data_IF_076543568520
#
_entry.id   IF_076543568520
#
_cell.length_a   1.000
_cell.length_b   1.000
_cell.length_c   1.000
_cell.angle_alpha   90.00
_cell.angle_beta   90.00
_cell.angle_gamma   90.00
#
_symmetry.space_group_name_H-M   'P 1'
#
loop_
_entity.id
_entity.type
_entity.pdbx_description
1 polymer ?
#
# COMPACT_ATOMS: atom_id res chain seq x y z
N UNK A 1 -74.61 33.87 -14.71
CA UNK A 1 -74.07 32.76 -13.95
C UNK A 1 -72.58 32.52 -14.20
N UNK A 2 -71.62 32.44 -13.82
CA UNK A 2 -70.15 32.69 -13.68
C UNK A 2 -69.97 30.86 -13.71
N UNK A 3 -69.07 30.38 -14.56
CA UNK A 3 -68.18 29.87 -14.99
C UNK A 3 -67.00 30.34 -15.72
N UNK A 4 -65.61 30.62 -14.82
CA UNK A 4 -63.96 30.59 -15.11
C UNK A 4 -63.43 29.43 -16.19
N UNK A 5 -63.35 29.96 -17.42
CA UNK A 5 -62.39 28.67 -18.39
C UNK A 5 -61.27 29.87 -18.31
N UNK A 6 -60.21 28.93 -17.06
CA UNK A 6 -58.58 28.90 -17.02
C UNK A 6 -57.81 28.64 -18.01
N UNK A 7 -56.88 28.97 -18.82
CA UNK A 7 -56.09 29.01 -19.66
C UNK A 7 -55.18 27.66 -18.99
N UNK A 8 -55.04 26.22 -19.69
CA UNK A 8 -54.22 25.35 -19.76
C UNK A 8 -52.70 26.06 -20.13
N UNK A 9 -51.93 26.41 -18.91
CA UNK A 9 -50.36 26.67 -19.26
C UNK A 9 -50.12 25.21 -19.67
N UNK A 10 -49.28 25.04 -21.12
CA UNK A 10 -48.78 24.03 -21.60
C UNK A 10 -47.34 24.23 -20.93
N UNK A 11 -46.81 23.39 -19.62
CA UNK A 11 -45.34 23.42 -19.67
C UNK A 11 -44.37 23.24 -20.41
N UNK A 12 -43.38 23.27 -20.85
CA UNK A 12 -42.54 23.27 -21.57
C UNK A 12 -41.97 21.76 -20.97
N UNK A 13 -41.88 20.68 -21.44
CA UNK A 13 -40.79 19.43 -21.03
C UNK A 13 -39.52 19.64 -21.29
N UNK A 14 -39.05 20.25 -22.60
CA UNK A 14 -37.97 19.93 -22.86
C UNK A 14 -36.85 20.87 -22.06
N UNK A 15 -36.82 21.58 -21.24
CA UNK A 15 -35.74 22.66 -20.94
C UNK A 15 -35.21 21.90 -19.12
N UNK A 16 -36.48 20.61 -19.04
CA UNK A 16 -35.93 20.75 -17.20
C UNK A 16 -35.30 19.07 -17.20
N UNK A 17 -35.13 18.09 -18.71
CA UNK A 17 -34.67 17.08 -18.92
C UNK A 17 -32.91 17.59 -18.99
N UNK A 18 -32.44 18.30 -19.79
CA UNK A 18 -30.73 18.80 -19.56
C UNK A 18 -30.06 19.02 -18.19
N UNK A 19 -31.08 20.19 -17.62
CA UNK A 19 -30.89 20.44 -16.16
C UNK A 19 -30.16 19.27 -15.37
N UNK A 20 -31.47 18.34 -15.21
CA UNK A 20 -31.34 17.23 -14.18
C UNK A 20 -30.69 16.30 -14.74
N UNK A 21 -30.10 15.97 -16.05
CA UNK A 21 -28.81 15.13 -16.55
C UNK A 21 -27.43 15.72 -16.11
N UNK A 22 -27.38 17.15 -16.35
CA UNK A 22 -26.24 17.86 -16.02
C UNK A 22 -26.20 17.78 -14.14
N UNK A 23 -27.37 17.71 -13.28
CA UNK A 23 -26.90 17.69 -11.81
C UNK A 23 -26.94 16.22 -11.44
N UNK A 24 -27.40 15.04 -12.30
CA UNK A 24 -26.85 14.02 -12.19
C UNK A 24 -25.68 13.56 -12.55
N UNK A 25 -24.97 13.99 -13.28
CA UNK A 25 -23.62 13.71 -13.78
C UNK A 25 -22.51 14.67 -12.76
N UNK A 26 -23.12 15.91 -12.53
CA UNK A 26 -22.21 16.50 -11.35
C UNK A 26 -22.28 15.56 -10.37
N UNK A 27 -23.26 15.16 -9.61
CA UNK A 27 -23.62 14.35 -8.78
C UNK A 27 -22.49 13.41 -8.75
N UNK A 28 -22.67 12.51 -10.06
CA UNK A 28 -21.88 11.15 -10.00
C UNK A 28 -20.29 11.57 -10.38
N UNK A 29 -19.80 12.79 -10.43
CA UNK A 29 -18.83 13.03 -10.72
C UNK A 29 -18.20 13.67 -9.59
N UNK A 30 -19.29 13.74 -8.41
CA UNK A 30 -18.62 14.35 -6.45
C UNK A 30 -18.90 13.01 -5.51
N UNK A 31 -18.89 12.10 -6.28
CA UNK A 31 -19.00 10.87 -5.28
C UNK A 31 -17.28 10.85 -5.51
N UNK A 32 -16.63 11.05 -4.81
CA UNK A 32 -15.00 10.57 -4.43
C UNK A 32 -15.22 8.90 -4.26
N UNK A 33 -14.50 8.66 -5.42
CA UNK A 33 -14.82 7.14 -5.69
C UNK A 33 -13.37 7.03 -4.95
N UNK A 34 -13.53 6.41 -4.08
CA UNK A 34 -12.21 6.61 -2.97
C UNK A 34 -11.41 5.39 -3.29
N UNK A 35 -10.44 5.79 -3.65
CA UNK A 35 -9.24 4.82 -4.74
C UNK A 35 -9.22 3.69 -3.66
N UNK A 36 -8.42 2.78 -4.14
CA UNK A 36 -8.06 1.85 -2.92
C UNK A 36 -6.59 1.41 -3.32
N UNK A 37 -6.15 1.83 -1.92
CA UNK A 37 -5.06 2.41 -1.87
C UNK A 37 -3.79 1.24 -1.77
N UNK A 38 -3.32 1.06 -2.90
CA UNK A 38 -2.86 -0.25 -2.94
C UNK A 38 -1.05 -0.39 -2.39
N UNK A 39 -0.26 -1.18 -2.16
CA UNK A 39 0.95 -0.97 -1.97
C UNK A 39 1.88 -0.97 -3.37
N UNK A 40 3.20 0.11 -2.99
CA UNK A 40 3.80 0.64 -3.91
C UNK A 40 4.66 -0.80 -4.56
N UNK A 41 4.57 -0.50 -6.01
CA UNK A 41 5.18 -1.87 -6.82
C UNK A 41 6.69 -2.12 -6.15
N UNK A 42 7.12 -1.60 -5.73
CA UNK A 42 8.58 -1.51 -4.76
C UNK A 42 8.44 -1.41 -3.21
N UNK A 43 9.78 -2.11 -2.49
CA UNK A 43 9.39 -1.98 -1.00
C UNK A 43 10.21 -0.35 -0.99
N UNK A 44 10.39 0.46 -1.97
CA UNK A 44 11.37 1.51 -1.45
C UNK A 44 10.03 2.58 -1.21
N UNK A 45 9.13 2.44 -0.45
CA UNK A 45 8.12 3.56 0.64
C UNK A 45 8.39 3.37 2.33
N UNK A 46 7.74 4.49 2.19
CA UNK A 46 7.61 4.56 4.43
C UNK A 46 6.26 5.56 3.90
N UNK A 47 6.55 5.73 5.56
CA UNK A 47 5.13 6.66 6.04
C UNK A 47 5.81 7.75 6.52
N UNK A 48 5.08 8.93 6.22
CA UNK A 48 5.61 10.30 7.17
C UNK A 48 5.16 10.34 8.74
N UNK A 49 4.91 11.44 9.13
CA UNK A 49 4.56 11.75 10.89
C UNK A 49 2.68 11.29 10.97
N UNK A 50 2.14 11.99 9.96
CA UNK A 50 0.52 11.69 9.87
C UNK A 50 0.37 10.73 8.96
N UNK A 51 0.96 9.33 8.73
CA UNK A 51 0.85 7.96 8.12
C UNK A 51 0.25 8.22 6.89
N UNK A 52 0.60 9.53 6.04
CA UNK A 52 0.84 9.11 4.49
C UNK A 52 1.60 8.47 3.87
N UNK A 53 1.31 7.57 2.96
CA UNK A 53 2.11 6.91 2.22
C UNK A 53 3.48 7.96 1.57
N UNK A 54 4.28 7.36 1.17
CA UNK A 54 5.37 8.39 0.90
C UNK A 54 6.96 7.44 -0.06
N UNK A 55 6.51 7.94 -1.29
CA UNK A 55 6.86 6.40 -2.45
C UNK A 55 7.97 6.86 -2.70
N UNK A 56 9.05 6.11 -2.77
CA UNK A 56 10.38 6.44 -3.47
C UNK A 56 11.00 5.43 -4.92
N UNK A 57 9.91 4.80 -4.88
CA UNK A 57 10.27 3.73 -6.47
C UNK A 57 11.09 4.39 -7.50
N UNK A 58 10.26 5.89 -7.63
CA UNK A 58 11.18 6.44 -8.44
C UNK A 58 12.91 6.60 -8.19
N UNK A 59 13.44 6.48 -7.47
CA UNK A 59 14.63 6.32 -6.94
C UNK A 59 15.45 5.13 -6.85
N UNK A 60 14.99 4.29 -6.72
CA UNK A 60 15.16 2.68 -6.41
C UNK A 60 16.12 2.59 -7.33
N UNK A 61 17.18 1.95 -6.67
CA UNK A 61 18.79 1.60 -7.39
C UNK A 61 19.26 3.08 -7.60
N UNK A 62 18.89 3.88 -7.75
CA UNK A 62 19.99 5.13 -8.40
C UNK A 62 20.93 5.05 -7.64
N UNK A 63 22.25 5.34 -8.10
CA UNK A 63 23.74 5.58 -7.59
C UNK A 63 23.54 6.90 -6.91
N UNK A 64 24.30 7.19 -5.45
CA UNK A 64 24.83 8.42 -5.37
C UNK A 64 26.12 8.17 -4.73
N UNK A 65 26.98 9.25 -5.09
CA UNK A 65 28.38 8.61 -5.51
C UNK A 65 29.30 9.51 -4.64
N UNK A 66 29.91 9.30 -3.36
CA UNK A 66 30.75 10.17 -2.43
C UNK A 66 32.04 10.34 -2.75
N UNK A 67 32.67 11.34 -2.81
CA UNK A 67 34.47 11.46 -3.42
C UNK A 67 34.41 12.22 -2.18
N UNK A 68 35.21 11.83 -0.89
CA UNK A 68 36.19 12.59 -0.49
C UNK A 68 37.23 13.86 -0.93
N UNK A 69 37.10 15.35 -0.73
CA UNK A 69 38.10 16.06 -1.03
C UNK A 69 39.47 15.84 -1.30
N UNK A 70 39.96 15.35 -2.71
CA UNK A 70 41.19 14.88 -2.85
C UNK A 70 41.30 13.81 -3.24
N UNK A 71 40.35 12.39 -3.47
CA UNK A 71 40.55 11.16 -4.05
C UNK A 71 40.15 11.16 -5.17
N UNK A 72 40.96 10.31 -6.10
CA UNK A 72 40.23 10.70 -7.83
C UNK A 72 39.52 9.31 -8.00
N UNK A 73 38.92 8.53 -7.27
CA UNK A 73 38.06 7.59 -7.16
C UNK A 73 36.72 8.00 -6.12
N UNK A 74 35.50 7.07 -6.75
CA UNK A 74 34.45 7.15 -5.60
C UNK A 74 34.46 6.54 -4.54
N UNK A 75 34.56 6.85 -2.92
CA UNK A 75 34.87 6.46 -2.04
C UNK A 75 33.88 5.79 -0.98
N UNK A 76 32.34 6.47 -1.78
CA UNK A 76 31.44 5.54 -1.18
C UNK A 76 30.07 5.41 -2.03
N UNK A 77 29.80 4.56 -2.34
CA UNK A 77 28.36 4.73 -3.25
C UNK A 77 27.09 3.86 -2.76
N UNK A 78 26.00 4.80 -2.72
CA UNK A 78 24.55 3.99 -2.13
C UNK A 78 23.87 3.75 -2.94
N UNK A 79 22.69 3.12 -2.85
CA UNK A 79 21.77 2.79 -4.03
C UNK A 79 20.99 2.86 -3.49
N UNK A 80 19.74 3.61 -2.96
CA UNK A 80 18.21 3.71 -2.43
C UNK A 80 17.57 2.62 -2.30
N UNK A 81 16.72 1.56 -1.78
CA UNK A 81 15.99 0.37 -1.86
C UNK A 81 16.64 -0.71 -2.59
N UNK A 82 18.20 -0.48 -3.03
CA UNK A 82 18.74 -1.83 -3.69
C UNK A 82 19.71 -2.25 -3.34
N UNK A 83 20.37 -3.24 -3.32
CA UNK A 83 21.67 -4.27 -3.25
C UNK A 83 22.52 -3.05 -4.55
N UNK A 84 23.55 -2.88 -4.16
CA UNK A 84 25.06 -2.22 -5.12
C UNK A 84 25.12 -3.35 -6.51
N UNK A 85 24.83 -3.25 -7.50
CA UNK A 85 25.00 -4.29 -8.47
C UNK A 85 26.43 -4.20 -9.18
N UNK A 86 26.90 -3.05 -9.60
CA UNK A 86 28.07 -2.71 -10.60
C UNK A 86 28.96 -2.48 -9.57
N UNK A 87 30.38 -3.31 -9.71
CA UNK A 87 31.57 -2.74 -8.66
C UNK A 87 32.66 -2.51 -9.17
N UNK A 88 33.57 -1.75 -8.89
CA UNK A 88 34.30 -1.42 -9.60
C UNK A 88 35.67 -2.25 -9.31
N UNK A 89 36.11 -2.18 -10.54
CA UNK A 89 36.96 -3.54 -10.94
C UNK A 89 38.31 -3.16 -10.73
N UNK A 90 39.06 -3.47 -9.64
CA UNK A 90 40.70 -4.09 -9.24
C UNK A 90 40.92 -3.98 -8.33
N UNK A 91 39.95 -3.03 -7.22
CA UNK A 91 40.81 -3.45 -5.96
C UNK A 91 40.14 -3.73 -4.29
N UNK A 92 38.69 -4.54 -4.55
CA UNK A 92 37.97 -4.82 -3.98
C UNK A 92 37.18 -3.97 -3.28
N UNK A 93 36.10 -4.57 -2.49
CA UNK A 93 35.09 -3.12 -1.92
C UNK A 93 34.65 -3.63 -0.49
N UNK A 94 34.61 -2.73 0.27
CA UNK A 94 33.49 -2.99 1.43
C UNK A 94 32.36 -2.80 1.26
N UNK A 95 31.26 -4.22 1.94
CA UNK A 95 29.92 -4.26 2.19
C UNK A 95 29.35 -3.62 3.18
N UNK A 96 28.93 -2.49 3.48
CA UNK A 96 28.29 -2.02 4.96
C UNK A 96 26.43 -2.31 4.95
N UNK A 97 26.05 -3.17 3.74
CA UNK A 97 24.98 -4.35 4.20
C UNK A 97 23.92 -3.81 3.58
N UNK A 98 22.87 -4.57 3.16
CA UNK A 98 22.04 -4.78 2.18
C UNK A 98 20.78 -4.21 2.45
N UNK A 99 19.85 -4.12 1.75
CA UNK A 99 18.24 -3.78 1.85
C UNK A 99 17.29 -4.69 1.78
N UNK A 100 16.88 -5.21 3.11
CA UNK A 100 16.50 -6.29 2.58
C UNK A 100 14.60 -5.92 2.75
N UNK A 101 14.36 -5.24 3.22
CA UNK A 101 12.35 -4.60 3.07
C UNK A 101 12.01 -3.52 3.43
N UNK A 102 10.96 -3.18 3.44
CA UNK A 102 10.15 -1.66 3.57
C UNK A 102 10.42 -1.13 5.54
N UNK A 103 10.53 -2.47 6.51
CA UNK A 103 10.76 -2.46 7.54
C UNK A 103 12.26 -1.42 8.34
N UNK A 104 13.27 -1.97 7.19
CA UNK A 104 14.20 -0.78 6.65
C UNK A 104 14.42 0.55 6.36
N UNK A 105 12.93 0.83 6.10
CA UNK A 105 12.62 2.85 5.49
C UNK A 105 11.74 3.10 6.57
N UNK A 106 12.16 3.87 7.20
CA UNK A 106 11.48 4.49 8.69
C UNK A 106 11.46 5.90 8.48
N UNK A 107 10.35 6.45 9.08
CA UNK A 107 10.03 8.14 9.11
C UNK A 107 11.25 8.68 10.01
N UNK A 108 11.89 9.66 9.85
CA UNK A 108 12.72 10.44 10.47
C UNK A 108 12.63 11.06 12.05
N UNK A 109 13.58 11.96 12.23
CA UNK A 109 12.88 12.87 12.77
C UNK A 109 13.70 13.94 13.22
N UNK A 110 13.24 15.12 13.82
CA UNK A 110 13.90 16.64 13.83
C UNK A 110 14.43 16.97 12.31
N UNK A 111 15.52 16.83 11.99
CA UNK A 111 16.41 17.30 10.84
C UNK A 111 16.64 16.25 9.29
N UNK A 112 16.09 14.99 10.37
CA UNK A 112 16.13 13.90 8.90
C UNK A 112 14.76 13.91 9.25
N UNK A 113 14.37 13.73 7.42
CA UNK A 113 12.82 13.11 7.05
C UNK A 113 12.30 12.00 6.89
N UNK A 114 13.63 11.07 6.71
CA UNK A 114 13.49 9.85 6.57
C UNK A 114 14.67 8.84 6.96
N UNK A 115 14.66 7.74 7.09
CA UNK A 115 16.04 6.91 7.40
C UNK A 115 15.79 5.80 6.31
N UNK A 116 16.72 5.37 5.86
CA UNK A 116 16.83 3.74 5.25
C UNK A 116 17.98 2.93 5.84
N UNK A 117 18.01 2.22 6.48
CA UNK A 117 19.23 0.93 7.21
C UNK A 117 19.09 0.34 6.36
N UNK A 118 20.56 -0.91 6.36
CA UNK A 118 21.42 -1.35 5.54
C UNK A 118 22.15 -2.44 6.99
N UNK A 119 21.86 -3.67 6.53
CA UNK A 119 22.19 -4.78 7.79
C UNK A 119 22.55 -6.13 7.06
N UNK A 120 23.83 -6.65 7.76
CA UNK A 120 24.85 -7.66 7.14
C UNK A 120 25.74 -7.44 6.23
N UNK A 121 26.19 -6.42 6.69
CA UNK A 121 27.53 -6.38 5.70
C UNK A 121 28.77 -6.35 6.22
N UNK A 122 30.21 -6.76 5.90
CA UNK A 122 30.67 -7.42 5.43
C UNK A 122 31.42 -7.63 7.58
N UNK A 123 32.35 -8.59 7.72
CA UNK A 123 32.19 -8.89 9.14
C UNK A 123 33.83 -7.88 9.76
N UNK A 124 34.53 -8.42 8.63
CA UNK A 124 36.12 -7.79 8.92
C UNK A 124 36.26 -6.82 9.66
N UNK A 125 37.10 -6.60 10.74
CA UNK A 125 37.17 -5.50 11.37
C UNK A 125 35.97 -5.09 12.73
N UNK A 126 34.75 -5.88 12.31
CA UNK A 126 34.04 -5.83 13.10
C UNK A 126 33.02 -6.53 14.02
N UNK A 127 33.85 -8.21 14.05
CA UNK A 127 33.74 -9.41 14.32
C UNK A 127 33.18 -9.03 16.83
N UNK A 128 33.72 -8.22 17.00
CA UNK A 128 33.70 -7.68 18.53
C UNK A 128 32.18 -7.23 18.88
N UNK A 129 31.47 -6.68 17.52
CA UNK A 129 30.21 -6.33 17.60
C UNK A 129 29.23 -6.82 18.47
N UNK A 130 28.56 -6.26 19.10
CA UNK A 130 27.72 -7.47 20.24
C UNK A 130 26.64 -7.77 19.54
N UNK A 131 25.94 -7.69 18.13
CA UNK A 131 24.76 -8.43 17.35
C UNK A 131 25.39 -9.36 16.47
N UNK A 132 26.75 -9.45 16.28
CA UNK A 132 27.19 -10.41 14.99
C UNK A 132 26.84 -9.44 13.70
N UNK A 133 26.08 -8.13 13.68
CA UNK A 133 25.54 -8.14 12.39
C UNK A 133 26.27 -7.69 11.20
N UNK A 134 27.67 -7.67 11.81
CA UNK A 134 28.69 -7.39 10.49
C UNK A 134 28.28 -5.33 10.61
N UNK A 135 29.23 -5.23 9.32
CA UNK A 135 29.03 -3.47 9.08
C UNK A 135 27.38 -3.87 8.76
N UNK A 136 27.39 -2.40 9.29
CA UNK A 136 25.56 -1.40 8.97
C UNK A 136 26.03 -0.12 8.13
N UNK A 137 24.72 0.33 7.52
CA UNK A 137 24.58 1.71 7.14
C UNK A 137 23.22 2.18 7.61
N UNK A 138 23.30 3.75 7.77
CA UNK A 138 22.31 3.96 7.95
C UNK A 138 22.38 5.37 6.62
N UNK A 139 21.35 5.52 5.69
CA UNK A 139 20.95 6.72 5.07
C UNK A 139 20.03 7.71 5.88
N UNK A 140 20.46 8.55 6.07
CA UNK A 140 19.60 10.03 6.30
C UNK A 140 19.21 11.21 5.89
N UNK A 141 17.86 10.38 4.95
CA UNK A 141 17.51 11.23 4.17
C UNK A 141 16.83 12.53 4.73
N UNK A 142 17.41 13.72 4.12
CA UNK A 142 16.73 15.46 4.23
C UNK A 142 16.26 15.76 2.84
N UNK A 143 14.58 16.49 3.01
CA UNK A 143 14.18 16.85 1.92
C UNK A 143 14.65 18.24 1.85
N UNK A 144 15.41 17.83 0.44
CA UNK A 144 15.92 19.47 -0.15
C UNK A 144 17.50 19.16 -0.64
N UNK A 145 18.04 20.26 -0.31
CA UNK A 145 19.29 20.44 -0.63
C UNK A 145 20.32 20.65 0.27
N UNK A 146 21.68 20.38 -0.05
CA UNK A 146 22.91 20.00 0.97
C UNK A 146 23.49 21.69 1.22
N UNK A 147 24.19 21.71 2.16
CA UNK A 147 24.07 23.49 2.75
C UNK A 147 24.82 23.97 1.81
N UNK A 148 25.87 23.35 1.22
CA UNK A 148 27.10 23.30 0.61
C UNK A 148 27.09 23.56 -1.06
N UNK A 149 25.75 23.38 -1.77
CA UNK A 149 25.19 23.76 -2.75
C UNK A 149 26.05 22.80 -3.87
N UNK A 150 26.84 21.97 -3.41
CA UNK A 150 27.52 20.80 -4.34
C UNK A 150 26.24 19.79 -4.78
N UNK A 151 25.29 20.09 -4.66
CA UNK A 151 24.68 18.63 -6.20
C UNK A 151 24.74 18.49 -7.19
N UNK A 152 25.48 17.64 -7.69
CA UNK A 152 25.67 18.12 -9.01
C UNK A 152 24.47 17.16 -9.86
N UNK A 153 24.01 16.21 -8.90
CA UNK A 153 23.00 15.50 -9.79
C UNK A 153 21.62 15.96 -9.09
N UNK A 154 20.71 15.91 -10.48
CA UNK A 154 19.29 16.29 -10.21
C UNK A 154 18.63 15.52 -8.82
N UNK A 155 18.67 13.79 -8.88
CA UNK A 155 17.74 13.38 -7.79
C UNK A 155 18.56 13.49 -6.73
N UNK A 156 19.45 14.32 -6.55
CA UNK A 156 19.75 14.26 -4.64
C UNK A 156 21.19 14.36 -4.54
N UNK A 157 22.28 14.73 -3.45
CA UNK A 157 23.33 14.44 -3.12
C UNK A 157 23.82 14.07 -2.05
N UNK A 158 24.86 13.25 -1.43
CA UNK A 158 25.37 13.40 -0.31
C UNK A 158 26.02 14.38 0.15
N UNK A 159 25.48 14.70 1.26
CA UNK A 159 25.83 15.94 2.37
C UNK A 159 27.20 15.98 2.71
N UNK A 160 27.10 14.28 3.44
CA UNK A 160 28.03 14.04 4.37
C UNK A 160 28.16 12.70 4.88
N UNK A 161 29.70 12.40 4.92
CA UNK A 161 29.76 10.97 5.62
C UNK A 161 30.51 10.52 6.66
N UNK A 162 29.38 9.83 7.56
CA UNK A 162 30.51 9.40 8.89
C UNK A 162 30.33 8.36 9.43
N UNK A 163 31.79 7.79 9.96
CA UNK A 163 31.88 6.47 10.49
C UNK A 163 31.59 6.28 12.10
N UNK A 164 31.13 4.98 12.37
CA UNK A 164 30.92 4.76 13.88
C UNK A 164 31.69 3.89 13.99
N UNK A 165 33.38 3.93 13.97
CA UNK A 165 33.90 2.65 14.38
C UNK A 165 33.17 1.88 15.77
N UNK A 166 32.65 2.11 16.70
CA UNK A 166 32.27 1.29 17.92
C UNK A 166 31.08 0.40 17.55
N UNK A 167 30.29 0.94 16.69
CA UNK A 167 29.16 0.32 16.45
C UNK A 167 29.30 -0.12 14.63
N UNK A 168 30.29 -0.09 14.37
CA UNK A 168 30.98 -0.47 12.64
C UNK A 168 29.48 -0.18 11.91
N UNK A 169 29.36 1.33 12.20
CA UNK A 169 28.01 1.95 11.17
C UNK A 169 28.42 3.61 10.35
N UNK A 170 28.32 3.03 9.09
CA UNK A 170 28.58 4.06 8.24
C UNK A 170 27.00 4.89 8.11
N UNK A 171 27.35 6.49 8.57
CA UNK A 171 26.06 6.92 8.61
C UNK A 171 26.14 7.89 7.87
N UNK A 172 25.04 8.08 6.47
CA UNK A 172 25.47 8.91 5.30
C UNK A 172 24.55 10.07 5.67
N UNK A 173 24.44 11.16 5.18
CA UNK A 173 23.65 12.23 5.32
C UNK A 173 23.00 12.81 3.71
N UNK A 174 22.13 12.33 3.02
CA UNK A 174 21.74 12.09 2.03
C UNK A 174 20.30 13.56 1.85
N UNK A 175 20.52 14.50 0.88
CA UNK A 175 19.55 15.34 0.22
C UNK A 175 19.29 15.00 -1.06
N UNK A 176 17.43 15.11 -1.35
CA UNK A 176 17.00 14.71 -2.66
C UNK A 176 15.67 15.53 -2.25
N UNK A 177 15.19 15.65 -4.11
CA UNK A 177 14.00 16.03 -4.01
C UNK A 177 13.06 14.81 -3.30
N UNK A 178 12.52 15.40 -2.18
CA UNK A 178 11.26 14.66 -1.64
C UNK A 178 10.04 13.91 -2.61
N UNK A 179 9.30 13.38 -2.28
CA UNK A 179 8.43 12.53 -3.51
C UNK A 179 7.31 13.06 -2.95
N UNK A 180 6.48 13.94 -3.28
CA UNK A 180 4.94 14.15 -3.02
C UNK A 180 4.02 13.50 -1.71
N UNK A 181 3.33 13.81 -1.07
CA UNK A 181 2.85 13.02 -0.25
C UNK A 181 1.86 12.63 -0.84
N UNK A 182 1.73 11.15 -0.72
CA UNK A 182 0.88 9.90 -0.95
C UNK A 182 -0.78 10.42 0.00
N UNK A 183 -1.55 9.43 0.00
CA UNK A 183 -2.58 8.81 0.64
C UNK A 183 -2.56 8.78 1.79
N UNK A 184 -2.89 9.12 2.64
CA UNK A 184 -3.14 8.85 4.38
C UNK A 184 -3.57 7.20 4.33
N UNK A 185 -3.08 6.44 5.32
CA UNK A 185 -3.38 4.99 4.97
C UNK A 185 -3.44 5.08 7.16
N UNK A 186 -4.39 3.92 7.12
CA UNK A 186 -4.54 3.57 8.52
C UNK A 186 -3.28 2.45 9.30
N UNK A 187 -2.79 3.04 9.63
CA UNK A 187 -1.29 2.17 9.58
C UNK A 187 -1.72 1.01 11.13
N UNK A 188 -1.23 0.09 11.21
CA UNK A 188 -1.17 -1.10 11.77
C UNK A 188 -2.63 -2.07 12.07
N UNK A 189 -3.37 -1.83 10.62
CA UNK A 189 -4.51 -2.73 10.24
C UNK A 189 -4.13 -3.32 9.60
N UNK A 190 -4.42 -4.82 9.81
CA UNK A 190 -4.40 -6.09 8.72
C UNK A 190 -5.81 -6.58 8.49
N UNK A 191 -6.24 -7.43 7.35
CA UNK A 191 -6.79 -8.25 6.83
C UNK A 191 -5.98 -9.26 6.31
N UNK A 192 -6.28 -10.39 6.81
CA UNK A 192 -5.35 -11.59 6.22
C UNK A 192 -6.41 -13.13 5.93
N UNK A 193 -6.15 -14.15 5.23
CA UNK A 193 -7.05 -15.26 5.28
C UNK A 193 -6.96 -16.29 6.47
N UNK A 194 -7.97 -16.16 6.72
CA UNK A 194 -8.04 -17.21 8.21
C UNK A 194 -7.99 -18.58 7.95
N UNK A 195 -6.86 -19.45 8.69
CA UNK A 195 -6.09 -19.26 9.35
C UNK A 195 -5.02 -18.85 8.84
N UNK A 196 -4.67 -17.76 9.83
CA UNK A 196 -3.45 -16.62 9.45
C UNK A 196 -2.27 -17.01 8.55
N UNK A 197 -2.68 -16.59 7.10
CA UNK A 197 -1.44 -17.34 6.09
C UNK A 197 -1.21 -15.86 4.92
N UNK A 198 -1.71 -15.32 4.11
CA UNK A 198 -1.50 -14.30 3.54
C UNK A 198 -2.18 -13.06 3.99
N UNK A 199 -1.63 -12.05 3.83
CA UNK A 199 -2.15 -10.80 4.30
C UNK A 199 -2.83 -9.85 2.97
N UNK A 200 -4.44 -9.77 3.18
CA UNK A 200 -4.93 -8.89 1.61
C UNK A 200 -4.66 -7.56 2.31
N UNK A 201 -4.99 -6.71 3.53
CA UNK A 201 -4.33 -5.56 3.33
C UNK A 201 -2.95 -5.64 4.55
N UNK A 202 -2.05 -5.03 4.68
CA UNK A 202 -0.99 -4.87 5.66
C UNK A 202 -1.04 -3.60 5.65
N UNK A 203 -0.87 -3.63 7.05
CA UNK A 203 -0.51 -1.72 7.27
C UNK A 203 -1.42 -0.82 6.75
N UNK A 204 -2.50 -1.14 6.62
CA UNK A 204 -3.91 0.05 5.51
C UNK A 204 -3.32 -0.15 4.16
N UNK A 205 -2.33 -1.02 3.86
CA UNK A 205 -2.29 -1.30 2.40
C UNK A 205 -3.11 -2.06 1.79
N UNK A 206 -3.60 -2.08 0.77
CA UNK A 206 -4.21 -3.34 0.05
C UNK A 206 -2.97 -3.91 -0.78
N UNK A 207 -2.99 -5.41 -0.81
CA UNK A 207 -1.57 -6.07 -1.36
C UNK A 207 -2.13 -6.27 -2.77
N UNK A 208 -1.14 -6.89 -3.65
CA UNK A 208 -0.78 -6.77 -4.73
C UNK A 208 -2.15 -8.10 -5.12
N UNK A 209 -2.81 -7.88 -6.44
CA UNK A 209 -4.31 -8.81 -6.59
C UNK A 209 -5.34 -8.60 -5.76
N UNK A 210 -5.45 -7.61 -5.10
CA UNK A 210 -6.99 -7.52 -4.08
C UNK A 210 -7.15 -5.87 -4.43
N UNK A 211 -6.42 -5.20 -5.49
CA UNK A 211 -6.59 -3.90 -5.59
C UNK A 211 -7.65 -4.03 -6.79
N UNK A 212 -8.02 -4.75 -7.66
CA UNK A 212 -8.75 -4.76 -8.68
C UNK A 212 -8.70 -5.96 -8.93
N UNK A 213 -9.98 -6.47 -10.21
CA UNK A 213 -9.78 -8.13 -10.89
C UNK A 213 -8.38 -8.36 -10.91
N UNK A 214 -8.00 -9.71 -10.66
CA UNK A 214 -6.55 -10.20 -11.28
C UNK A 214 -7.35 -11.73 -11.51
N UNK A 215 -7.24 -12.50 -13.00
CA UNK A 215 -7.43 -13.66 -13.06
C UNK A 215 -6.77 -14.34 -11.86
N UNK A 216 -5.34 -14.50 -12.08
CA UNK A 216 -4.42 -15.34 -10.81
C UNK A 216 -5.21 -14.83 -9.39
N UNK A 217 -6.05 -14.05 -9.07
CA UNK A 217 -6.16 -14.37 -7.66
C UNK A 217 -7.95 -14.60 -7.52
N UNK A 218 -8.04 -15.28 -8.07
CA UNK A 218 -9.56 -15.23 -8.09
C UNK A 218 -10.31 -16.86 -7.47
N UNK A 219 -10.80 -16.58 -6.56
CA UNK A 219 -11.51 -17.99 -6.20
C UNK A 219 -12.31 -18.85 -6.77
N UNK A 220 -12.18 -20.18 -7.04
CA UNK A 220 -12.74 -21.03 -8.25
C UNK A 220 -14.02 -21.68 -7.96
N UNK A 221 -14.74 -21.88 -8.58
CA UNK A 221 -16.22 -21.97 -8.28
C UNK A 221 -16.68 -22.58 -7.63
N UNK A 222 -15.92 -23.87 -6.98
CA UNK A 222 -16.09 -24.59 -5.84
C UNK A 222 -16.14 -24.34 -4.01
N UNK A 223 -14.95 -23.35 -4.32
CA UNK A 223 -15.06 -22.41 -2.89
C UNK A 223 -15.66 -21.47 -2.63
N UNK A 224 -16.89 -22.04 -1.81
CA UNK A 224 -18.02 -21.65 -1.27
C UNK A 224 -17.76 -19.94 -0.08
N UNK A 225 -16.77 -20.39 0.60
CA UNK A 225 -16.58 -19.57 1.25
C UNK A 225 -14.93 -18.77 1.40
N UNK A 226 -15.12 -17.50 2.14
CA UNK A 226 -13.66 -17.37 2.30
C UNK A 226 -13.94 -16.67 4.27
N UNK A 227 -12.52 -17.19 5.05
CA UNK A 227 -12.86 -16.99 6.07
C UNK A 227 -11.67 -15.08 5.89
N UNK A 228 -12.03 -14.02 6.78
CA UNK A 228 -10.98 -12.96 6.79
C UNK A 228 -10.67 -13.14 8.39
N UNK A 229 -9.48 -12.84 8.89
CA UNK A 229 -9.11 -11.96 10.18
C UNK A 229 -8.96 -10.99 9.95
N UNK A 230 -9.19 -10.00 10.81
CA UNK A 230 -9.02 -8.34 10.91
C UNK A 230 -8.60 -7.70 12.27
N UNK A 231 -7.24 -7.26 11.95
CA UNK A 231 -6.76 -7.20 13.38
C UNK A 231 -5.84 -5.50 13.32
N UNK A 232 -5.77 -4.77 14.34
CA UNK A 232 -5.62 -3.52 14.36
C UNK A 232 -4.70 -3.52 15.69
N UNK A 233 -3.78 -2.06 15.56
CA UNK A 233 -3.21 -1.58 17.00
C UNK A 233 -4.21 -1.65 18.24
N UNK A 234 -4.24 -2.13 19.32
CA UNK A 234 -5.38 -2.09 19.96
C UNK A 234 -5.65 -0.26 20.57
N UNK A 235 -4.70 0.68 20.46
CA UNK A 235 -4.75 1.61 20.77
C UNK A 235 -5.69 2.74 19.55
N UNK A 236 -6.12 1.73 18.17
CA UNK A 236 -6.69 2.59 17.39
C UNK A 236 -7.88 1.27 17.03
N UNK A 237 -8.19 0.65 17.40
CA UNK A 237 -9.08 -0.60 17.12
C UNK A 237 -10.29 -0.07 17.25
N UNK A 238 -10.68 0.63 18.00
CA UNK A 238 -11.85 1.35 18.16
C UNK A 238 -12.55 2.30 17.30
N UNK A 239 -11.85 2.79 16.18
CA UNK A 239 -11.75 3.76 15.18
C UNK A 239 -12.15 2.57 13.76
N UNK A 240 -11.96 1.37 13.90
CA UNK A 240 -12.57 0.32 12.79
C UNK A 240 -14.19 0.05 13.12
N UNK A 241 -14.73 0.50 11.94
CA UNK A 241 -16.28 0.33 11.95
C UNK A 241 -16.35 -1.11 11.39
N UNK A 242 -17.59 -1.31 10.89
CA UNK A 242 -18.62 -2.11 10.40
C UNK A 242 -18.02 -2.39 8.87
N UNK A 243 -17.71 -3.72 8.23
CA UNK A 243 -17.39 -4.03 7.06
C UNK A 243 -18.15 -3.67 5.82
N UNK A 244 -18.45 -2.90 4.84
CA UNK A 244 -19.56 -3.02 3.73
C UNK A 244 -19.38 -3.71 2.77
N UNK A 245 -19.54 -4.39 1.69
CA UNK A 245 -19.94 -5.46 0.02
C UNK A 245 -20.49 -4.26 -0.56
N UNK A 246 -19.70 -4.50 -1.52
CA UNK A 246 -20.29 -4.06 -3.12
C UNK A 246 -20.10 -5.56 -3.89
N UNK A 247 -21.14 -6.02 -4.87
CA UNK A 247 -20.96 -6.77 -6.06
C UNK A 247 -21.23 -6.16 -7.29
N UNK A 248 -19.98 -6.65 -8.02
CA UNK A 248 -20.28 -6.42 -9.36
C UNK A 248 -19.94 -7.43 -10.50
N UNK A 249 -21.06 -7.72 -11.54
CA UNK A 249 -22.07 -7.34 -11.84
C UNK A 249 -23.38 -7.85 -10.39
N UNK A 250 -24.15 -6.73 -10.24
CA UNK A 250 -24.99 -6.72 -8.97
C UNK A 250 -26.02 -7.91 -8.75
N UNK A 251 -26.26 -8.59 -10.03
CA UNK A 251 -26.85 -9.80 -9.61
C UNK A 251 -25.44 -11.07 -10.48
N UNK A 252 -26.51 -12.07 -9.88
CA UNK A 252 -25.72 -13.37 -10.66
C UNK A 252 -24.26 -14.07 -8.95
N UNK A 253 -24.18 -12.99 -8.23
CA UNK A 253 -23.40 -13.93 -7.05
C UNK A 253 -24.39 -13.23 -5.64
N UNK A 254 -24.69 -14.13 -4.79
CA UNK A 254 -25.32 -13.47 -3.91
C UNK A 254 -24.15 -13.82 -2.82
N UNK A 255 -23.75 -12.39 -1.86
CA UNK A 255 -22.62 -12.92 -0.79
C UNK A 255 -23.42 -12.53 0.57
N UNK A 256 -23.13 -13.30 1.16
CA UNK A 256 -23.51 -12.78 2.49
C UNK A 256 -22.20 -12.82 3.71
N UNK A 257 -21.90 -12.00 4.46
CA UNK A 257 -21.05 -12.00 5.61
C UNK A 257 -21.56 -12.50 6.86
N UNK A 258 -20.45 -12.94 7.66
CA UNK A 258 -20.99 -13.45 8.85
C UNK A 258 -19.64 -13.55 9.14
N UNK A 259 -19.67 -14.01 10.97
CA UNK A 259 -19.03 -13.99 11.73
C UNK A 259 -18.77 -12.43 12.68
N UNK A 260 -18.04 -12.49 13.58
CA UNK A 260 -17.59 -11.15 14.37
C UNK A 260 -17.65 -10.11 13.98
N UNK A 261 -16.63 -10.27 12.65
CA UNK A 261 -16.63 -8.87 11.90
C UNK A 261 -17.82 -8.37 11.36
N UNK A 262 -18.75 -9.59 10.83
CA UNK A 262 -19.90 -8.84 10.36
C UNK A 262 -20.61 -8.02 11.11
N UNK A 263 -20.59 -8.06 12.66
CA UNK A 263 -21.56 -7.61 13.43
C UNK A 263 -21.24 -6.32 14.44
N UNK A 264 -19.31 -6.16 13.28
CA UNK A 264 -18.79 -4.88 14.28
C UNK A 264 -17.56 -4.86 15.48
N UNK A 265 -17.55 -6.31 16.01
CA UNK A 265 -16.71 -6.71 16.42
C UNK A 265 -15.54 -5.95 16.51
N UNK A 266 -14.82 -5.47 18.06
CA UNK A 266 -13.13 -4.20 17.61
C UNK A 266 -12.15 -5.26 17.18
N UNK A 267 -11.74 -5.30 15.86
CA UNK A 267 -10.57 -5.82 15.56
C UNK A 267 -9.05 -5.91 16.72
N UNK A 268 -8.47 -6.59 17.47
CA UNK A 268 -7.48 -6.23 18.18
C UNK A 268 -6.61 -7.22 18.04
N UNK A 269 -4.72 -6.84 18.29
CA UNK A 269 -3.90 -7.88 17.41
C UNK A 269 -3.63 -9.16 18.54
N UNK A 270 -4.67 -9.21 19.81
CA UNK A 270 -4.51 -9.90 20.80
C UNK A 270 -5.89 -11.07 20.37
N UNK A 271 -6.71 -9.80 20.36
CA UNK A 271 -8.46 -10.90 19.45
C UNK A 271 -8.41 -10.75 18.34
N UNK A 272 -8.52 -11.24 17.25
CA UNK A 272 -8.66 -10.71 15.52
C UNK A 272 -9.58 -11.39 15.78
N UNK A 273 -10.57 -10.40 15.02
CA UNK A 273 -11.96 -10.64 14.54
C UNK A 273 -12.40 -11.52 13.33
N UNK A 274 -13.40 -11.93 12.64
CA UNK A 274 -13.28 -12.64 11.74
C UNK A 274 -14.24 -12.35 10.89
N UNK A 275 -14.19 -12.15 9.91
CA UNK A 275 -15.16 -12.06 8.37
C UNK A 275 -15.70 -12.93 7.53
N UNK A 276 -16.07 -14.30 7.31
CA UNK A 276 -16.55 -15.03 6.21
C UNK A 276 -17.17 -14.06 5.73
N UNK A 277 -16.59 -13.78 4.60
CA UNK A 277 -17.62 -14.30 3.24
C UNK A 277 -17.92 -15.71 2.84
N UNK A 278 -19.18 -15.25 2.32
CA UNK A 278 -20.04 -16.87 2.02
C UNK A 278 -20.67 -16.14 0.51
N UNK A 279 -20.65 -17.38 -0.17
CA UNK A 279 -20.67 -16.77 -1.70
C UNK A 279 -21.43 -17.90 -2.11
N UNK A 280 -22.88 -17.84 -3.56
CA UNK A 280 -23.69 -18.58 -3.79
C UNK A 280 -23.33 -17.68 -5.57
N UNK A 281 -23.52 -19.04 -6.44
CA UNK A 281 -23.09 -18.50 -7.61
C UNK A 281 -24.54 -18.40 -8.37
N UNK A 282 -25.65 -17.90 -8.70
CA UNK A 282 -26.54 -18.04 -8.74
C UNK A 282 -26.76 -17.78 -10.84
N UNK A 283 -25.60 -17.34 -11.28
CA UNK A 283 -25.59 -17.21 -12.77
C UNK A 283 -23.65 -17.50 -13.12
N UNK A 284 -23.91 -18.13 -13.61
CA UNK A 284 -22.48 -18.89 -14.50
C UNK A 284 -21.70 -17.95 -15.57
N UNK A 285 -20.55 -17.52 -15.64
CA UNK A 285 -20.15 -15.99 -16.68
C UNK A 285 -18.84 -16.93 -16.67
N UNK A 286 -18.28 -16.21 -18.08
CA UNK A 286 -16.74 -16.47 -18.19
C UNK A 286 -16.30 -14.98 -17.36
N UNK A 287 -16.45 -13.89 -16.89
CA UNK A 287 -15.65 -13.11 -16.69
C UNK A 287 -15.79 -13.35 -14.69
N UNK A 288 -14.60 -13.15 -14.13
CA UNK A 288 -15.02 -13.58 -12.69
C UNK A 288 -16.50 -12.22 -12.15
N UNK A 289 -16.60 -12.30 -10.57
CA UNK A 289 -17.75 -11.52 -10.00
C UNK A 289 -16.63 -10.78 -9.16
N UNK A 290 -16.77 -9.52 -8.96
CA UNK A 290 -15.82 -8.21 -8.28
C UNK A 290 -16.71 -8.08 -6.85
N UNK A 291 -15.86 -8.80 -5.99
CA UNK A 291 -16.65 -8.34 -4.76
C UNK A 291 -15.52 -7.61 -3.90
N UNK A 292 -15.85 -6.14 -3.94
CA UNK A 292 -15.51 -4.76 -3.11
C UNK A 292 -15.74 -5.00 -1.68
N UNK A 293 -15.06 -5.14 -0.89
CA UNK A 293 -15.03 -5.04 0.62
C UNK A 293 -14.68 -3.57 1.11
N UNK A 294 -15.36 -2.89 1.91
CA UNK A 294 -14.79 -1.98 2.20
C UNK A 294 -14.80 -1.31 3.75
N UNK A 295 -14.22 -1.22 4.61
CA UNK A 295 -14.06 -1.08 5.88
C UNK A 295 -13.73 0.47 6.53
N UNK A 296 -15.12 1.30 7.04
CA UNK A 296 -14.81 2.44 7.58
C UNK A 296 -13.69 2.60 8.82
N UNK A 297 -13.33 3.88 8.81
CA UNK A 297 -12.09 4.16 9.45
C UNK A 297 -12.45 5.52 10.38
N UNK A 298 -12.62 6.06 11.58
CA UNK A 298 -13.00 7.32 12.03
C UNK A 298 -11.60 7.95 11.91
N UNK A 299 -11.68 9.17 11.04
CA UNK A 299 -11.08 10.14 11.13
C UNK A 299 -9.51 9.94 9.95
N UNK A 300 -10.47 8.83 9.07
CA UNK A 300 -9.43 7.83 7.90
C UNK A 300 -10.34 7.77 6.51
N UNK A 301 -10.01 7.52 5.56
CA UNK A 301 -10.86 6.92 3.93
C UNK A 301 -10.85 5.98 4.25
N UNK A 302 -11.88 4.96 4.00
CA UNK A 302 -12.37 3.30 4.12
C UNK A 302 -10.79 2.53 3.69
N UNK A 303 -10.65 1.24 4.12
CA UNK A 303 -10.17 -0.02 3.80
C UNK A 303 -10.93 -0.20 2.55
N UNK A 304 -10.57 -0.43 1.68
CA UNK A 304 -11.32 -0.70 0.35
C UNK A 304 -10.11 -2.11 -0.37
N UNK A 305 -10.68 -3.56 -0.17
CA UNK A 305 -10.16 -4.30 -1.17
C UNK A 305 -11.10 -5.18 -1.94
N UNK A 306 -10.73 -5.85 -2.96
CA UNK A 306 -11.17 -6.79 -4.06
C UNK A 306 -11.20 -8.00 -3.73
N UNK A 307 -11.95 -8.66 -3.61
CA UNK A 307 -12.00 -10.59 -4.14
C UNK A 307 -12.98 -10.67 -5.17
N UNK A 308 -12.17 -11.45 -5.99
CA UNK A 308 -12.67 -12.22 -6.95
C UNK A 308 -13.09 -13.50 -6.60
N UNK A 309 -14.38 -13.45 -7.72
CA UNK A 309 -14.86 -15.00 -7.56
C UNK A 309 -15.43 -15.43 -8.70
N UNK A 310 -14.99 -16.79 -9.57
CA UNK A 310 -15.47 -17.49 -10.34
C UNK A 310 -16.39 -18.14 -10.08
N UNK A 311 -17.45 -18.20 -11.13
CA UNK A 311 -18.85 -19.07 -11.02
C UNK A 311 -18.63 -19.68 -13.22
N UNK A 312 -17.95 -20.62 -12.97
CA UNK A 312 -18.02 -21.41 -14.58
C UNK A 312 -18.43 -22.84 -14.00
N UNK A 313 -18.50 -23.01 -15.43
CA UNK A 313 -18.86 -24.86 -15.32
C UNK A 313 -17.77 -25.73 -14.87
N UNK A 314 -17.56 -26.96 -14.02
CA UNK A 314 -16.92 -27.54 -14.06
C UNK A 314 -16.92 -29.21 -15.12
N UNK A 315 -16.00 -29.19 -15.93
CA UNK A 315 -15.74 -30.39 -16.33
C UNK A 315 -14.90 -31.98 -15.47
N UNK A 316 -15.93 -32.68 -14.82
CA UNK A 316 -15.72 -33.41 -13.83
C UNK A 316 -15.98 -34.33 -14.90
N UNK A 317 -14.83 -34.90 -15.39
CA UNK A 317 -15.47 -36.28 -16.76
C UNK A 317 -16.19 -37.30 -15.32
N UNK A 318 -17.83 -37.37 -15.64
CA UNK A 318 -18.85 -37.86 -15.61
C UNK A 318 -19.49 -37.61 -14.10
N UNK A 319 -20.08 -36.41 -14.25
CA UNK A 319 -21.32 -36.13 -14.15
C UNK A 319 -21.34 -34.21 -13.76
N UNK A 320 -22.62 -33.68 -14.49
CA UNK A 320 -22.66 -32.16 -14.45
C UNK A 320 -23.43 -32.12 -13.29
N UNK A 321 -22.51 -31.65 -12.18
CA UNK A 321 -23.41 -31.84 -10.99
C UNK A 321 -23.68 -30.05 -10.55
N UNK A 322 -24.72 -29.41 -10.31
CA UNK A 322 -24.70 -28.11 -9.93
C UNK A 322 -24.55 -28.06 -8.63
N UNK A 323 -24.16 -27.37 -7.71
CA UNK A 323 -24.38 -26.65 -6.58
C UNK A 323 -24.93 -24.92 -6.72
#
# INVERSE_FOLDING_TARGET
MLVKRSIFASCPLDAFCPFIIVLLAAAYIHVPATAIVAVPSSHCYTFDSDSHLVDFTHLAGKNFEYNEEGSVTSDLVVQLCKDVQRRSQAGGFIDFGRFTNHRSFETGSKLVDYIQRFHNGDLAKCETTFEEMGRTAQVNIMCGRCSNKVCKDEHGCICRVSYDERMCRTVVELAIPCPKRGPRVFKGFTVGFHPRSSEVVYNGLTQLGFEQLHHGFSFPSEQIHVSLYLSAMSSLADLVGKPTIRVNPMKGLDVMLTGSGANGAVPTALSPTVLNVNWICEIIRSNPYVVNVSIPVVGYDPIEFTLTKECGWFYSDNHQLCI
#
